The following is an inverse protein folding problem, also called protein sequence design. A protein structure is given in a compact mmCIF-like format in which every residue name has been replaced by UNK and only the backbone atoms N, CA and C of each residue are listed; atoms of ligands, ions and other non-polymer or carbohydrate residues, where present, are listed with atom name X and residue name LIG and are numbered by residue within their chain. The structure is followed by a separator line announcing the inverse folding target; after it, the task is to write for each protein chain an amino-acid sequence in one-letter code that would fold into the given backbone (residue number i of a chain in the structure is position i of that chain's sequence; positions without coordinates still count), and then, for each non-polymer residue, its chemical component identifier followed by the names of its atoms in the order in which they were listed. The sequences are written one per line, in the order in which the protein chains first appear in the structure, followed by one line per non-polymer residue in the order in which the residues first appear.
data_IF_136514041187
#
_entry.id   IF_136514041187
#
_cell.length_a   1.000
_cell.length_b   1.000
_cell.length_c   1.000
_cell.angle_alpha   90.00
_cell.angle_beta   90.00
_cell.angle_gamma   90.00
#
_symmetry.space_group_name_H-M   'P 1'
#
loop_
_entity.id
_entity.type
_entity.pdbx_description
1 polymer ?
#
# COMPACT_ATOMS: atom_id res chain seq x y z
N UNK A 1 -4.42 -11.10 -20.25
CA UNK A 1 -3.58 -12.16 -19.07
C UNK A 1 -3.51 -14.02 -19.65
N UNK A 2 -1.94 -14.69 -19.61
CA UNK A 2 -2.00 -15.79 -20.10
C UNK A 2 -2.07 -16.60 -18.69
N UNK A 3 -1.91 -15.85 -17.54
CA UNK A 3 -1.32 -16.88 -16.08
C UNK A 3 -1.53 -15.57 -15.41
N UNK A 4 -2.05 -16.15 -14.13
CA UNK A 4 -2.06 -15.42 -12.94
C UNK A 4 -2.38 -16.25 -11.81
N UNK A 5 -2.04 -15.97 -10.38
CA UNK A 5 -1.76 -16.19 -9.11
C UNK A 5 -2.42 -15.02 -8.74
N UNK A 6 -2.73 -15.29 -6.78
CA UNK A 6 -2.77 -14.54 -6.18
C UNK A 6 -1.51 -13.98 -5.26
N UNK A 7 -1.15 -12.26 -5.63
CA UNK A 7 0.22 -11.78 -4.39
C UNK A 7 -0.07 -11.57 -3.19
N UNK A 8 -0.31 -10.52 -3.00
CA UNK A 8 0.04 -10.04 -1.48
C UNK A 8 -1.04 -10.89 -0.05
N UNK A 9 -0.64 -10.41 0.72
CA UNK A 9 -1.93 -10.23 1.83
C UNK A 9 -2.94 -8.73 1.56
N UNK A 10 -3.90 -9.14 2.38
CA UNK A 10 -4.91 -8.27 2.58
C UNK A 10 -5.60 -7.97 3.59
N UNK A 11 -6.05 -7.14 4.13
CA UNK A 11 -7.09 -6.64 5.26
C UNK A 11 -8.14 -6.82 4.98
N UNK A 12 -8.79 -7.93 5.93
CA UNK A 12 -9.94 -8.41 5.79
C UNK A 12 -11.25 -7.44 6.42
N UNK A 13 -11.23 -6.48 6.17
CA UNK A 13 -11.83 -5.69 7.70
C UNK A 13 -13.13 -4.74 6.51
N UNK A 14 -14.42 -5.14 6.61
CA UNK A 14 -15.21 -4.26 6.06
C UNK A 14 -15.26 -4.58 4.42
N UNK A 15 -15.55 -3.38 3.95
CA UNK A 15 -15.63 -3.44 2.65
C UNK A 15 -14.23 -2.33 1.76
N UNK A 16 -13.38 -2.35 2.70
CA UNK A 16 -12.26 -1.55 2.28
C UNK A 16 -11.29 -2.75 2.04
N UNK A 17 -10.40 -3.93 1.80
CA UNK A 17 -9.74 -4.76 1.44
C UNK A 17 -8.55 -3.92 0.95
N UNK A 18 -7.63 -3.81 1.77
CA UNK A 18 -6.36 -3.11 1.18
C UNK A 18 -5.02 -4.43 0.91
N UNK A 19 -4.22 -4.30 -0.56
CA UNK A 19 -3.07 -4.91 -0.16
C UNK A 19 -2.18 -4.60 1.12
N UNK A 20 -0.77 -5.07 1.56
CA UNK A 20 0.10 -4.41 2.61
C UNK A 20 0.58 -4.22 1.84
N UNK A 21 1.63 -4.88 0.76
CA UNK A 21 2.68 -4.06 0.08
C UNK A 21 2.35 -3.01 -0.77
N UNK A 22 3.48 -2.56 -1.78
CA UNK A 22 3.16 -1.82 -2.86
C UNK A 22 2.44 -1.98 -3.71
N UNK A 23 1.75 -1.04 -4.74
CA UNK A 23 0.60 -1.68 -5.79
C UNK A 23 1.35 -0.75 -7.09
N UNK A 24 2.41 -1.05 -7.90
CA UNK A 24 2.70 0.08 -9.00
C UNK A 24 1.94 -0.66 -10.53
N UNK A 25 1.55 -0.16 -11.27
CA UNK A 25 0.63 -0.79 -12.80
C UNK A 25 1.41 0.66 -13.40
N UNK A 26 1.86 0.24 -14.81
CA UNK A 26 2.17 1.49 -15.59
C UNK A 26 2.82 2.51 -15.49
N UNK A 27 3.91 2.44 -14.52
CA UNK A 27 4.22 3.20 -13.93
C UNK A 27 4.07 4.31 -12.61
N UNK A 28 2.65 4.10 -12.38
CA UNK A 28 1.88 5.06 -11.46
C UNK A 28 1.56 4.12 -9.74
N UNK A 29 1.86 4.59 -9.21
CA UNK A 29 1.88 4.26 -7.80
C UNK A 29 0.30 4.50 -7.23
N UNK A 30 -0.49 3.29 -7.33
CA UNK A 30 -1.70 2.98 -7.20
C UNK A 30 -2.17 3.03 -5.54
N UNK A 31 -1.12 2.23 -4.62
CA UNK A 31 -1.29 2.42 -3.30
C UNK A 31 -0.21 1.78 -3.04
N UNK A 32 0.01 2.27 -1.74
CA UNK A 32 1.32 1.87 -0.88
C UNK A 32 1.13 1.94 1.01
N UNK A 33 1.54 1.00 1.65
CA UNK A 33 0.95 1.64 2.84
C UNK A 33 2.21 1.58 3.70
N UNK A 34 1.98 2.93 4.54
CA UNK A 34 3.67 3.11 5.43
C UNK A 34 3.71 2.17 6.50
N UNK A 35 4.97 1.63 7.04
CA UNK A 35 5.34 1.14 7.91
C UNK A 35 5.57 2.03 9.14
N UNK A 36 4.59 2.45 9.96
CA UNK A 36 4.40 3.29 11.29
C UNK A 36 4.91 2.30 12.05
N UNK A 37 5.17 1.19 12.13
CA UNK A 37 5.96 0.48 12.99
C UNK A 37 7.61 -0.25 12.48
N UNK A 38 8.69 0.51 12.83
CA UNK A 38 9.74 -0.08 12.76
C UNK A 38 10.44 -1.59 12.92
N UNK A 39 9.32 -2.19 12.71
CA UNK A 39 9.87 -3.99 12.51
C UNK A 39 10.52 -3.66 10.70
N UNK A 40 11.48 -4.24 11.31
CA UNK A 40 12.65 -4.20 9.54
C UNK A 40 11.74 -4.90 8.89
N UNK A 41 11.65 -4.55 7.07
CA UNK A 41 11.14 -4.62 6.53
C UNK A 41 10.25 -6.53 6.45
N UNK A 42 9.44 -6.19 6.78
CA UNK A 42 8.89 -8.23 7.22
C UNK A 42 8.16 -8.13 5.46
N UNK A 43 7.62 -7.81 5.26
CA UNK A 43 6.80 -7.81 3.64
C UNK A 43 7.77 -7.42 2.68
N UNK A 44 8.01 -8.76 1.65
CA UNK A 44 9.07 -8.27 0.30
C UNK A 44 7.75 -7.97 -1.02
N UNK A 45 8.37 -7.00 -1.69
CA UNK A 45 7.78 -7.01 -2.51
C UNK A 45 8.43 -7.33 -4.23
N UNK A 46 7.82 -7.80 -5.06
CA UNK A 46 8.39 -7.66 -6.52
C UNK A 46 8.47 -6.16 -7.18
N UNK A 47 9.08 -6.11 -8.00
CA UNK A 47 9.73 -5.00 -8.41
C UNK A 47 10.34 -4.99 -9.81
N UNK A 48 9.38 -4.46 -10.73
CA UNK A 48 9.81 -4.42 -11.96
C UNK A 48 10.14 -2.99 -12.68
N UNK A 49 11.53 -2.56 -13.14
CA UNK A 49 11.66 -0.91 -13.45
C UNK A 49 11.49 -0.74 -14.85
N UNK A 50 11.33 0.70 -15.61
CA UNK A 50 10.71 0.92 -16.84
C UNK A 50 11.76 -0.16 -17.60
N UNK A 51 12.89 -0.18 -17.94
CA UNK A 51 13.98 -1.50 -18.41
C UNK A 51 13.30 -2.41 -18.22
N UNK A 52 12.55 -2.74 -17.67
CA UNK A 52 12.50 -4.41 -17.98
C UNK A 52 12.66 -5.16 -16.93
N UNK A 53 13.99 -5.03 -15.82
CA UNK A 53 14.86 -5.68 -15.01
C UNK A 53 13.76 -5.59 -13.69
N UNK A 54 13.49 -7.65 -13.48
CA UNK A 54 12.65 -7.76 -12.37
C UNK A 54 13.48 -7.97 -11.05
N UNK A 55 13.35 -7.21 -9.76
CA UNK A 55 13.83 -7.78 -8.43
C UNK A 55 13.18 -7.91 -7.77
N UNK A 56 13.14 -8.47 -6.25
CA UNK A 56 12.41 -8.97 -4.91
C UNK A 56 13.31 -7.87 -4.03
N UNK A 57 13.13 -6.98 -3.23
CA UNK A 57 12.90 -6.31 -1.97
C UNK A 57 12.22 -6.53 -0.78
N UNK A 58 13.13 -6.22 0.40
CA UNK A 58 11.67 -5.72 1.53
C UNK A 58 11.47 -4.46 1.50
N UNK A 59 10.18 -3.93 1.87
CA UNK A 59 9.90 -2.19 1.24
C UNK A 59 9.14 -2.34 2.25
N UNK A 60 9.70 -1.13 2.69
CA UNK A 60 9.27 0.54 3.95
C UNK A 60 8.80 1.58 3.62
N UNK A 61 8.15 1.71 3.91
CA UNK A 61 7.81 3.47 3.37
C UNK A 61 7.43 4.36 4.43
N UNK A 62 7.44 5.54 4.44
CA UNK A 62 6.83 6.73 5.15
C UNK A 62 6.51 7.76 4.14
N UNK A 63 5.39 8.51 4.51
CA UNK A 63 4.62 9.51 4.07
C UNK A 63 4.54 10.50 4.93
N UNK A 64 4.87 11.75 4.16
CA UNK A 64 3.92 13.10 4.94
C UNK A 64 3.29 14.22 3.92
N UNK A 65 2.57 14.59 4.72
CA UNK A 65 1.44 16.02 4.30
C UNK A 65 1.58 16.98 4.43
N UNK A 66 1.71 18.21 4.55
CA UNK A 66 1.85 19.29 4.52
C UNK A 66 2.51 20.94 4.13
N UNK A 67 2.86 21.72 5.35
CA UNK A 67 3.57 22.73 4.50
C UNK A 67 5.09 22.83 5.00
N UNK A 68 5.72 24.03 4.83
CA UNK A 68 7.06 24.01 5.53
C UNK A 68 6.87 24.43 6.97
N UNK A 69 5.57 24.96 7.75
CA UNK A 69 5.65 25.01 8.70
C UNK A 69 4.87 23.77 9.49
N UNK A 70 4.19 23.00 8.80
CA UNK A 70 3.87 22.01 9.54
C UNK A 70 3.21 20.95 8.58
N UNK A 71 4.00 19.34 9.02
CA UNK A 71 3.82 18.28 8.14
C UNK A 71 2.84 17.30 9.45
N UNK A 72 2.13 16.43 8.32
CA UNK A 72 0.90 15.29 9.31
C UNK A 72 2.13 14.01 8.70
N UNK A 73 2.14 12.89 9.44
CA UNK A 73 2.15 11.60 8.71
C UNK A 73 0.73 11.18 8.59
N UNK A 74 1.32 10.47 7.26
CA UNK A 74 -0.14 9.89 6.38
C UNK A 74 0.27 8.21 6.55
N UNK A 75 -0.55 7.40 7.40
CA UNK A 75 -0.91 5.91 7.42
C UNK A 75 -0.80 5.14 5.95
N UNK A 76 -0.97 5.66 4.92
CA UNK A 76 -1.08 5.07 3.38
C UNK A 76 -1.51 5.97 2.54
N UNK A 77 -1.01 5.63 1.44
CA UNK A 77 -1.58 6.08 0.40
C UNK A 77 -2.28 4.85 -0.60
N UNK A 78 -4.21 5.64 -0.85
CA UNK A 78 -5.13 4.77 -1.87
C UNK A 78 -5.19 3.52 -0.65
N UNK A 79 -4.65 3.59 0.61
CA UNK A 79 -5.58 2.28 1.88
C UNK A 79 -6.32 2.61 2.96
N UNK A 80 -7.52 2.15 3.05
CA UNK A 80 -8.41 2.78 3.76
C UNK A 80 -8.29 2.11 4.96
N UNK A 81 -7.42 2.60 6.34
CA UNK A 81 -7.42 1.53 7.34
C UNK A 81 -7.76 2.09 8.50
N UNK A 82 -7.73 1.88 9.56
CA UNK A 82 -8.06 2.64 10.60
C UNK A 82 -8.96 4.28 10.67
N UNK A 83 -8.72 4.83 9.91
CA UNK A 83 -9.12 6.37 10.30
C UNK A 83 -8.39 6.98 11.21
N UNK A 84 -7.59 6.79 12.52
CA UNK A 84 -6.53 7.23 13.10
C UNK A 84 -6.03 8.25 12.72
N UNK A 85 -4.74 7.75 12.19
CA UNK A 85 -4.19 8.23 11.33
C UNK A 85 -4.56 9.01 9.72
N UNK A 86 -4.11 10.31 9.04
CA UNK A 86 -4.46 10.60 8.28
C UNK A 86 -3.56 9.93 6.90
N UNK A 87 -4.61 9.71 5.88
CA UNK A 87 -4.82 9.14 5.08
C UNK A 87 -5.05 9.88 3.42
N UNK A 88 -4.05 9.34 2.25
CA UNK A 88 -4.07 9.81 1.28
C UNK A 88 -5.00 9.55 -0.15
N UNK A 89 -5.91 10.04 -0.50
CA UNK A 89 -6.58 9.33 -1.34
C UNK A 89 -6.99 10.03 -2.46
N UNK A 90 -6.49 9.43 -3.96
CA UNK A 90 -6.62 9.80 -5.35
C UNK A 90 -7.99 9.39 -6.03
N UNK A 91 -7.95 9.42 -7.10
CA UNK A 91 -8.97 8.27 -8.35
C UNK A 91 -8.69 7.18 -8.19
N UNK A 92 -7.38 6.61 -7.90
CA UNK A 92 -7.36 5.34 -8.00
C UNK A 92 -7.81 4.74 -7.16
N UNK A 93 -7.98 4.87 -5.70
CA UNK A 93 -8.59 4.73 -4.59
C UNK A 93 -10.29 4.77 -4.50
N UNK A 94 -10.71 5.90 -5.32
CA UNK A 94 -12.15 6.62 -5.37
C UNK A 94 -12.59 7.64 -5.80
N UNK A 95 -13.89 7.85 -6.60
CA UNK A 95 -14.31 8.63 -7.11
C UNK A 95 -15.36 9.82 -6.08
N UNK A 96 -15.32 9.45 -5.15
CA UNK A 96 -15.73 10.11 -3.72
C UNK A 96 -15.96 9.98 -2.62
N UNK A 97 -16.56 10.38 -1.28
CA UNK A 97 -16.05 9.43 -0.24
C UNK A 97 -17.31 9.45 0.33
N UNK A 98 -18.18 8.87 -0.15
CA UNK A 98 -19.92 8.27 0.63
C UNK A 98 -19.54 6.90 1.23
N UNK A 99 -18.84 5.93 0.54
CA UNK A 99 -18.66 5.10 1.06
C UNK A 99 -18.03 4.98 2.67
N UNK A 100 -16.67 5.88 2.88
CA UNK A 100 -15.76 6.07 3.70
C UNK A 100 -17.34 6.74 4.76
N UNK A 101 -18.14 7.97 4.00
CA UNK A 101 -19.09 8.51 5.53
C UNK A 101 -19.79 7.25 6.09
N UNK A 102 -20.08 6.47 5.27
CA UNK A 102 -21.03 5.78 5.80
C UNK A 102 -20.69 4.37 6.96
N UNK A 103 -19.41 4.34 6.65
CA UNK A 103 -18.37 3.96 7.64
C UNK A 103 -18.19 4.38 8.92
N UNK A 104 -17.41 5.47 8.79
CA UNK A 104 -16.68 6.80 9.53
C UNK A 104 -17.47 7.83 9.87
N UNK A 105 -17.73 7.75 11.01
CA UNK A 105 -18.69 9.21 11.28
C UNK A 105 -17.16 10.07 11.87
N UNK A 106 -17.72 11.45 11.31
CA UNK A 106 -16.87 12.84 11.76
C UNK A 106 -15.47 13.12 10.66
N UNK A 107 -15.42 12.56 9.32
CA UNK A 107 -14.28 12.57 9.21
C UNK A 107 -14.31 13.75 8.88
N UNK A 108 -12.76 14.71 9.09
CA UNK A 108 -12.54 15.73 7.95
C UNK A 108 -11.23 15.49 6.98
N UNK A 109 -11.80 15.74 5.41
CA UNK A 109 -11.09 15.85 4.51
C UNK A 109 -10.80 17.62 3.93
N UNK A 110 -9.45 17.10 3.87
CA UNK A 110 -8.85 18.54 3.18
C UNK A 110 -8.64 17.89 1.52
N UNK A 111 -9.61 18.85 0.59
CA UNK A 111 -9.49 18.67 -0.96
C UNK A 111 -7.85 19.74 -1.27
N UNK A 112 -7.30 19.15 -1.91
CA UNK A 112 -6.06 19.57 -2.70
C UNK A 112 -6.16 19.53 -3.99
N UNK A 113 -6.22 20.53 -4.55
CA UNK A 113 -5.67 20.72 -6.15
C UNK A 113 -4.47 21.85 -6.49
N UNK A 114 -3.98 20.69 -7.67
CA UNK A 114 -2.75 21.43 -7.42
C UNK A 114 -1.94 22.15 -6.42
N UNK A 115 -1.79 21.36 -5.49
CA UNK A 115 -0.80 21.71 -4.34
C UNK A 115 -1.53 22.51 -3.22
N UNK A 116 -2.92 22.84 -3.40
CA UNK A 116 -3.33 23.44 -2.33
C UNK A 116 -4.45 22.98 -2.33
N UNK A 117 -4.83 23.19 -0.49
CA UNK A 117 -6.48 23.06 -0.16
C UNK A 117 -7.31 24.65 -0.74
N UNK A 118 -8.15 23.56 -1.24
CA UNK A 118 -9.60 24.37 -1.86
C UNK A 118 -10.63 24.13 -1.35
N UNK A 119 -10.64 22.90 -0.58
CA UNK A 119 -11.87 23.25 0.57
C UNK A 119 -11.52 22.22 1.39
N UNK A 120 -12.15 23.02 2.65
CA UNK A 120 -12.19 21.52 3.97
C UNK A 120 -13.48 21.13 4.33
N UNK A 121 -14.37 19.71 4.46
CA UNK A 121 -14.96 19.32 5.21
C UNK A 121 -14.81 18.79 6.41
N UNK A 122 -15.71 19.03 7.13
CA UNK A 122 -15.43 19.20 8.32
C UNK A 122 -16.95 18.05 9.41
N UNK A 123 -17.89 18.09 8.50
CA UNK A 123 -19.00 17.36 9.19
C UNK A 123 -19.37 16.26 8.62
N UNK A 124 -18.28 15.56 7.89
CA UNK A 124 -18.77 14.26 7.23
C UNK A 124 -19.60 14.02 6.18
N UNK A 125 -19.64 15.12 5.41
CA UNK A 125 -20.19 15.21 3.96
C UNK A 125 -19.29 14.53 3.21
N UNK A 126 -20.17 13.84 2.07
CA UNK A 126 -19.62 13.43 0.74
C UNK A 126 -18.76 14.45 0.34
N UNK A 127 -17.55 14.37 -0.36
CA UNK A 127 -16.65 15.25 -1.14
C UNK A 127 -16.56 14.19 -2.14
N UNK A 128 -16.51 14.86 -3.26
CA UNK A 128 -15.60 14.49 -4.63
C UNK A 128 -14.54 14.27 -4.70
N UNK A 129 -13.45 13.45 -4.89
CA UNK A 129 -12.13 12.56 -5.26
C UNK A 129 -11.96 13.98 -6.40
N UNK A 130 -10.83 15.17 -6.35
CA UNK A 130 -10.36 15.59 -7.74
C UNK A 130 -10.25 14.90 -9.10
N UNK A 131 -10.22 14.96 -10.27
CA UNK A 131 -9.10 14.37 -10.96
C UNK A 131 -7.58 14.51 -11.18
N UNK A 132 -7.29 15.96 -11.06
CA UNK A 132 -6.36 16.13 -10.86
C UNK A 132 -5.73 16.82 -9.13
N UNK A 133 -6.11 15.69 -8.15
CA UNK A 133 -5.80 16.41 -6.56
C UNK A 133 -5.70 14.69 -6.07
N UNK A 134 -5.92 15.88 -4.57
CA UNK A 134 -6.16 14.32 -4.16
C UNK A 134 -7.07 14.44 -2.48
N UNK A 135 -7.20 13.92 -1.73
CA UNK A 135 -8.04 14.02 -0.31
C UNK A 135 -6.67 13.76 0.72
N UNK A 136 -6.94 14.31 1.52
CA UNK A 136 -5.99 14.33 2.80
C UNK A 136 -7.63 13.59 3.95
N UNK A 137 -7.46 12.96 4.69
CA UNK A 137 -9.02 12.11 4.71
C UNK A 137 -7.88 11.47 6.41
N UNK A 138 -9.12 12.25 7.69
CA UNK A 138 -8.40 11.77 8.83
C UNK A 138 -10.13 11.84 10.23
N UNK A 139 -9.74 11.10 11.32
CA UNK A 139 -10.84 11.39 12.22
C UNK A 139 -9.80 11.26 13.34
N UNK A 140 -10.69 11.39 14.58
CA UNK A 140 -10.16 11.36 16.25
C UNK A 140 -9.68 12.23 16.41
N UNK A 141 -8.40 12.28 17.04
CA UNK A 141 -7.25 13.25 17.60
C UNK A 141 -6.65 14.22 16.65
N UNK A 142 -6.53 13.50 14.96
CA UNK A 142 -5.79 14.08 14.35
C UNK A 142 -6.69 15.19 13.55
N UNK A 143 -8.04 14.58 13.71
CA UNK A 143 -9.11 15.90 13.12
C UNK A 143 -9.33 16.69 14.25
N UNK A 144 -9.35 16.82 15.09
CA UNK A 144 -9.06 18.02 16.33
C UNK A 144 -8.09 18.81 15.97
N UNK A 145 -6.82 17.95 15.74
CA UNK A 145 -5.34 18.74 15.62
C UNK A 145 -5.53 19.72 13.72
N UNK A 146 -6.36 19.09 13.18
CA UNK A 146 -5.78 19.63 11.59
C UNK A 146 -6.61 20.93 11.97
N UNK A 147 -7.83 20.78 12.65
CA UNK A 147 -8.87 22.03 12.05
C UNK A 147 -8.04 23.01 12.73
N UNK A 148 -7.15 23.15 13.38
CA UNK A 148 -6.00 24.21 13.82
C UNK A 148 -4.92 24.04 13.28
N UNK A 149 -4.56 23.58 11.93
CA UNK A 149 -3.08 23.14 11.46
C UNK A 149 -3.10 24.31 10.18
N UNK A 150 -4.59 23.95 9.44
CA UNK A 150 -4.32 23.93 7.64
C UNK A 150 -5.69 24.69 7.71
N UNK A 151 -5.83 26.04 6.65
CA UNK A 151 -6.85 26.20 6.41
C UNK A 151 -7.15 26.88 4.35
N UNK A 152 -8.09 27.13 3.91
CA UNK A 152 -8.50 26.85 2.54
C UNK A 152 -7.42 28.16 2.19
N UNK A 153 -6.62 27.80 1.25
CA UNK A 153 -5.69 28.21 0.33
C UNK A 153 -4.15 27.95 0.94
N UNK A 154 -3.86 27.29 1.79
CA UNK A 154 -2.52 26.97 2.47
C UNK A 154 -1.76 25.85 1.28
N UNK A 155 -1.01 25.95 0.80
CA UNK A 155 -0.28 24.72 0.23
C UNK A 155 0.03 23.28 0.92
N UNK A 156 0.06 22.51 -0.29
CA UNK A 156 0.28 21.33 0.85
C UNK A 156 1.31 20.34 -0.18
N UNK A 157 2.33 20.25 0.58
CA UNK A 157 3.47 18.99 -0.14
C UNK A 157 3.23 17.68 -0.20
N UNK A 158 3.51 16.63 -0.63
CA UNK A 158 3.71 15.20 -0.35
C UNK A 158 5.16 14.91 -0.27
N UNK A 159 5.25 14.30 1.04
CA UNK A 159 7.11 13.95 1.01
C UNK A 159 6.61 12.40 1.24
N UNK A 160 7.50 11.43 0.31
CA UNK A 160 7.01 9.94 0.25
C UNK A 160 8.67 9.30 0.50
N UNK A 161 8.69 8.88 1.60
CA UNK A 161 10.37 8.23 1.31
C UNK A 161 10.19 6.80 1.87
N UNK A 162 11.22 5.95 0.70
CA UNK A 162 10.67 4.32 0.63
C UNK A 162 12.40 3.61 0.34
N UNK A 163 12.16 2.85 0.92
CA UNK A 163 13.28 1.83 0.85
C UNK A 163 13.58 1.35 -0.42
N UNK A 164 12.71 1.19 -1.74
CA UNK A 164 12.72 0.92 -3.15
C UNK A 164 11.94 2.42 -3.68
N UNK A 165 13.12 3.03 -4.43
CA UNK A 165 12.55 4.33 -5.19
C UNK A 165 11.43 4.01 -6.11
N UNK A 166 10.21 4.01 -6.03
CA UNK A 166 9.03 3.87 -6.65
C UNK A 166 8.74 4.59 -7.87
N UNK A 167 9.46 5.73 -8.20
CA UNK A 167 9.45 6.30 -8.93
C UNK A 167 10.46 5.90 -10.29
N UNK A 168 9.96 5.28 -11.40
CA UNK A 168 10.59 4.55 -12.68
C UNK A 168 10.66 3.20 -12.16
N UNK A 169 9.53 2.89 -11.43
CA UNK A 169 9.03 1.42 -11.65
C UNK A 169 7.76 1.20 -12.43
N UNK A 170 7.71 0.19 -13.07
CA UNK A 170 7.04 0.52 -14.21
C UNK A 170 5.64 -0.89 -13.37
N UNK A 171 5.91 -1.89 -12.81
CA UNK A 171 5.31 -2.45 -12.03
C UNK A 171 5.88 -2.89 -10.77
N UNK A 172 4.61 -3.11 -9.61
CA UNK A 172 5.15 -3.40 -8.49
C UNK A 172 3.89 -4.33 -7.46
N UNK A 173 4.08 -5.25 -7.26
CA UNK A 173 2.85 -5.73 -5.98
C UNK A 173 4.01 -6.66 -4.77
N UNK A 174 2.90 -6.52 -3.86
CA UNK A 174 3.33 -7.48 -2.62
C UNK A 174 3.30 -8.64 -2.34
N UNK A 175 4.02 -9.16 -0.91
CA UNK A 175 4.39 -10.46 -1.14
C UNK A 175 4.76 -10.68 0.73
N UNK A 176 4.66 -11.59 0.72
CA UNK A 176 5.11 -12.85 2.19
C UNK A 176 6.59 -12.20 1.94
N UNK A 177 7.51 -13.52 2.35
CA UNK A 177 8.48 -13.61 2.91
C UNK A 177 9.66 -13.91 1.77
N UNK A 178 10.57 -13.35 1.65
CA UNK A 178 11.61 -14.07 0.33
C UNK A 178 11.72 -15.68 0.67
N UNK A 179 11.43 -16.63 -0.66
CA UNK A 179 12.08 -17.93 -0.36
C UNK A 179 13.08 -18.36 -0.66
N UNK A 180 13.59 -17.86 -1.90
CA UNK A 180 14.82 -18.23 -2.26
C UNK A 180 15.30 -16.49 -2.63
N UNK A 181 17.30 -16.98 -2.23
CA UNK A 181 17.74 -15.58 -2.54
C UNK A 181 19.11 -16.27 -3.38
N UNK A 182 19.36 -15.85 -4.39
CA UNK A 182 20.49 -16.90 -4.89
C UNK A 182 20.37 -18.12 -5.25
N UNK A 183 19.59 -18.84 -5.25
CA UNK A 183 19.55 -19.65 -5.34
C UNK A 183 19.17 -20.54 -4.06
N UNK A 184 19.40 -20.39 -3.21
CA UNK A 184 19.49 -20.87 -1.84
C UNK A 184 18.35 -20.35 -1.11
N UNK A 185 17.23 -21.40 -0.26
CA UNK A 185 16.58 -21.29 0.88
C UNK A 185 16.69 -20.03 1.54
N UNK A 186 15.73 -19.02 1.86
CA UNK A 186 16.14 -18.03 3.14
C UNK A 186 15.43 -18.85 4.18
N UNK A 187 15.88 -18.42 5.64
CA UNK A 187 14.67 -18.98 6.66
C UNK A 187 13.32 -18.10 6.75
N UNK A 188 12.32 -18.40 6.86
CA UNK A 188 11.29 -18.07 6.92
C UNK A 188 11.03 -16.77 7.95
N UNK A 189 10.50 -15.40 7.41
CA UNK A 189 10.43 -14.48 8.72
C UNK A 189 9.17 -15.00 9.64
N UNK A 190 8.83 -14.01 10.30
CA UNK A 190 8.14 -14.26 11.31
C UNK A 190 6.36 -13.87 10.66
N UNK A 191 5.86 -12.99 9.43
CA UNK A 191 4.98 -13.11 8.67
C UNK A 191 4.63 -14.76 8.05
N UNK A 192 5.52 -15.42 7.99
CA UNK A 192 5.12 -16.72 7.00
C UNK A 192 4.55 -18.06 7.74
N UNK A 193 3.25 -18.07 7.49
CA UNK A 193 2.59 -19.06 8.26
C UNK A 193 3.20 -20.66 8.46
N UNK A 194 3.39 -20.93 9.78
CA UNK A 194 4.05 -21.99 10.31
C UNK A 194 3.80 -23.54 9.09
N UNK A 195 4.62 -24.43 9.51
CA UNK A 195 4.05 -26.05 9.21
C UNK A 195 3.38 -25.46 7.66
N UNK A 196 2.52 -26.91 7.15
CA UNK A 196 2.24 -27.16 5.90
C UNK A 196 0.41 -26.07 5.91
N UNK A 197 0.81 -25.40 4.53
CA UNK A 197 0.02 -24.56 4.15
C UNK A 197 -0.28 -24.38 2.47
N UNK A 198 -1.77 -24.39 2.66
CA UNK A 198 -1.72 -23.46 0.73
C UNK A 198 -1.09 -22.39 0.27
N UNK A 199 0.08 -22.43 -0.17
CA UNK A 199 0.71 -21.73 -0.68
C UNK A 199 0.75 -21.08 -2.54
N UNK A 200 0.99 -20.15 -2.29
CA UNK A 200 1.29 -19.16 -3.70
C UNK A 200 3.02 -18.10 -3.92
N UNK A 201 3.45 -18.62 -4.93
CA UNK A 201 5.07 -17.61 -4.65
C UNK A 201 4.83 -17.32 -6.02
N UNK A 202 5.62 -16.37 -6.63
CA UNK A 202 6.12 -15.97 -7.69
C UNK A 202 7.99 -15.89 -7.15
N UNK A 203 8.47 -16.28 -8.60
CA UNK A 203 9.38 -15.28 -9.09
C UNK A 203 10.14 -15.61 -10.28
N UNK A 204 11.48 -14.86 -10.27
CA UNK A 204 12.01 -15.25 -11.99
C UNK A 204 13.08 -15.76 -11.85
N UNK A 205 13.83 -16.27 -13.28
CA UNK A 205 14.90 -16.63 -13.44
C UNK A 205 16.01 -15.91 -12.92
N UNK A 206 17.06 -16.49 -12.67
CA UNK A 206 18.61 -15.48 -12.72
C UNK A 206 18.82 -14.55 -13.76
N UNK A 207 18.21 -14.86 -15.14
CA UNK A 207 18.36 -13.78 -16.01
C UNK A 207 17.29 -12.99 -16.66
N UNK A 208 16.36 -12.84 -15.37
CA UNK A 208 15.03 -12.08 -15.53
C UNK A 208 14.39 -12.84 -16.46
N UNK A 209 14.47 -13.65 -17.49
CA UNK A 209 13.85 -13.62 -18.67
C UNK A 209 12.35 -14.84 -18.25
N UNK A 210 12.23 -15.44 -17.44
CA UNK A 210 11.19 -16.35 -16.88
C UNK A 210 10.58 -16.21 -15.58
N UNK A 211 9.27 -15.75 -15.84
CA UNK A 211 8.70 -15.78 -14.96
C UNK A 211 7.80 -17.12 -14.17
N UNK A 212 8.14 -17.04 -12.97
CA UNK A 212 7.57 -18.17 -12.37
C UNK A 212 6.45 -18.66 -11.23
N UNK A 213 5.23 -18.97 -11.17
CA UNK A 213 3.91 -18.68 -11.04
C UNK A 213 3.80 -20.32 -9.96
N UNK A 214 4.29 -20.53 -8.85
CA UNK A 214 3.45 -21.92 -8.44
C UNK A 214 2.29 -21.41 -7.43
N UNK A 215 1.65 -22.68 -7.19
CA UNK A 215 0.47 -22.69 -6.75
C UNK A 215 0.17 -23.82 -5.81
N UNK A 216 0.55 -24.13 -4.57
CA UNK A 216 0.03 -25.60 -4.08
C UNK A 216 -1.42 -24.96 -3.06
N UNK A 217 -1.80 -26.23 -3.54
CA UNK A 217 -3.22 -26.64 -2.66
C UNK A 217 -2.81 -27.18 -0.92
N UNK A 218 -3.89 -26.79 0.07
CA UNK A 218 -3.55 -27.30 1.19
C UNK A 218 -4.73 -27.21 1.81
N UNK A 219 -5.65 -27.81 1.27
CA UNK A 219 -7.56 -27.63 2.11
C UNK A 219 -7.81 -29.30 1.43
N UNK A 220 -8.54 -29.63 2.37
CA UNK A 220 -9.33 -30.51 1.97
C UNK A 220 -8.18 -31.57 2.03
N UNK A 221 -8.31 -32.72 1.24
CA UNK A 221 -7.33 -33.86 0.73
C UNK A 221 -6.05 -33.72 0.87
N UNK A 222 -5.47 -32.23 0.38
CA UNK A 222 -4.31 -31.89 0.45
C UNK A 222 -3.66 -30.87 1.36
N UNK A 223 -2.49 -31.67 1.56
CA UNK A 223 -1.35 -31.58 2.85
C UNK A 223 -1.45 -29.74 2.98
N UNK A 224 -0.70 -29.78 2.19
CA UNK A 224 0.35 -28.27 1.70
C UNK A 224 1.55 -28.63 1.52
N UNK A 225 2.26 -27.42 1.30
CA UNK A 225 3.49 -27.18 2.03
C UNK A 225 3.88 -26.24 2.86
N UNK A 226 5.40 -26.70 3.43
CA UNK A 226 6.04 -25.65 4.16
C UNK A 226 6.98 -24.72 3.45
N UNK A 227 7.45 -24.12 4.20
CA UNK A 227 7.85 -22.88 3.25
C UNK A 227 9.07 -23.67 2.55
N UNK A 228 10.05 -24.42 3.29
CA UNK A 228 11.11 -24.94 2.99
C UNK A 228 11.09 -26.24 1.60
N UNK A 229 9.86 -26.88 1.52
CA UNK A 229 9.67 -27.60 0.41
C UNK A 229 9.35 -26.83 -0.89
N UNK A 230 8.83 -25.41 -0.71
CA UNK A 230 7.91 -24.29 -1.58
C UNK A 230 9.91 -24.11 -2.18
N UNK A 231 10.81 -23.70 -1.47
CA UNK A 231 12.37 -23.49 -2.02
C UNK A 231 12.61 -24.48 -3.01
#
# INVERSE_FOLDING_TARGET
AVAGVNSDFFGLSGSYSAAFGPIVRDGEVISAGTSINKGEGQYAAFFMDENGNPFFDYFTMTAKCGNEKKMMELASLNKVTSMVFPIYLDRNAMTNTSGLDNRFQNLVKFVVQNDTITQISEKGETVAVPEDGYLIVMSGDYRDKAAYMFEVGDQMTLDINSSVNLDGMETAFGGGGKLLVDGKIVEANSIVAKGRQPRTAFGVSKDGKTAIFMVVDGRGDSIGATHWEMG
#
